data_IF_646585572717
#
_entry.id   IF_646585572717
#
_cell.length_a   1.000
_cell.length_b   1.000
_cell.length_c   1.000
_cell.angle_alpha   90.00
_cell.angle_beta   90.00
_cell.angle_gamma   90.00
#
_symmetry.space_group_name_H-M   'P 1'
#
loop_
_entity.id
_entity.type
_entity.pdbx_description
1 polymer ?
#
# COMPACT_ATOMS: atom_id res chain seq x y z
N UNK A 1 -20.55 14.21 11.72
CA UNK A 1 -19.19 13.78 11.39
C UNK A 1 -19.64 12.84 10.34
N UNK A 2 -19.42 12.78 8.97
CA UNK A 2 -20.60 12.44 7.94
C UNK A 2 -19.25 12.07 6.72
N UNK A 3 -19.48 10.58 6.95
CA UNK A 3 -18.72 9.64 6.25
C UNK A 3 -19.51 9.73 4.81
N UNK A 4 -19.45 10.93 4.33
CA UNK A 4 -19.78 10.47 2.55
C UNK A 4 -19.38 9.91 1.72
N UNK A 5 -18.93 8.56 1.79
CA UNK A 5 -17.89 8.09 0.70
C UNK A 5 -18.99 8.00 -0.33
N UNK A 6 -19.31 9.26 -1.19
CA UNK A 6 -19.86 9.20 -2.61
C UNK A 6 -18.64 8.63 -3.28
N UNK A 7 -19.11 7.21 -4.07
CA UNK A 7 -18.36 6.42 -4.94
C UNK A 7 -18.81 7.32 -6.54
N UNK A 8 -18.16 7.83 -6.79
CA UNK A 8 -17.91 8.93 -7.52
C UNK A 8 -17.36 7.65 -9.08
N UNK A 9 -18.37 6.57 -9.38
CA UNK A 9 -18.22 6.05 -11.13
C UNK A 9 -16.67 5.85 -11.86
N UNK A 10 -16.51 4.08 -10.88
CA UNK A 10 -16.06 3.40 -12.07
C UNK A 10 -16.66 2.77 -12.56
N UNK A 11 -17.21 3.14 -13.89
CA UNK A 11 -18.06 2.71 -15.01
C UNK A 11 -17.06 1.78 -15.64
N UNK A 12 -17.33 0.42 -15.90
CA UNK A 12 -16.87 -0.43 -16.96
C UNK A 12 -15.71 -0.97 -16.64
N UNK A 13 -14.62 -1.68 -15.21
CA UNK A 13 -13.93 -2.81 -15.30
C UNK A 13 -14.55 -3.88 -15.30
N UNK A 14 -14.52 -4.33 -16.25
CA UNK A 14 -14.55 -6.12 -16.35
C UNK A 14 -12.96 -6.50 -15.50
N UNK A 15 -13.31 -7.25 -14.62
CA UNK A 15 -12.21 -8.19 -14.09
C UNK A 15 -11.10 -8.89 -14.96
N UNK A 16 -10.43 -8.31 -15.33
CA UNK A 16 -9.28 -9.12 -15.93
C UNK A 16 -8.31 -9.99 -14.96
N UNK A 17 -7.93 -11.27 -15.34
CA UNK A 17 -7.32 -12.12 -14.08
C UNK A 17 -6.14 -11.55 -13.69
N UNK A 18 -6.34 -10.71 -12.18
CA UNK A 18 -5.15 -10.01 -11.70
C UNK A 18 -3.96 -11.11 -11.38
N UNK A 19 -3.04 -11.31 -12.36
CA UNK A 19 -2.39 -12.35 -11.99
C UNK A 19 -0.83 -12.23 -11.07
N UNK A 20 -1.39 -11.35 -10.03
CA UNK A 20 -0.35 -10.58 -9.58
C UNK A 20 -1.06 -11.66 -7.42
N UNK A 21 0.26 -11.58 -7.33
CA UNK A 21 0.53 -12.36 -5.74
C UNK A 21 1.32 -11.84 -5.02
N UNK A 22 0.73 -10.95 -3.47
CA UNK A 22 1.69 -10.76 -2.48
C UNK A 22 1.68 -11.21 -1.60
N UNK A 23 3.25 -11.32 -1.46
CA UNK A 23 4.17 -12.12 -0.46
C UNK A 23 4.19 -11.38 0.96
N UNK A 24 3.77 -12.19 1.91
CA UNK A 24 4.88 -11.58 3.25
C UNK A 24 5.15 -12.73 4.26
N UNK A 25 5.38 -12.39 5.48
CA UNK A 25 5.70 -13.34 6.90
C UNK A 25 5.08 -12.63 7.62
N UNK A 26 4.92 -12.90 9.16
CA UNK A 26 4.77 -12.28 9.91
C UNK A 26 4.69 -12.97 11.07
N UNK A 27 5.64 -12.95 12.50
CA UNK A 27 6.24 -13.17 13.31
C UNK A 27 5.20 -14.27 13.92
N UNK A 28 5.49 -15.41 14.11
CA UNK A 28 4.71 -16.51 14.99
C UNK A 28 4.34 -16.27 15.99
N UNK A 29 4.99 -15.36 17.33
CA UNK A 29 4.34 -14.77 18.30
C UNK A 29 3.33 -13.69 18.21
N UNK A 30 2.96 -13.61 17.25
CA UNK A 30 1.76 -12.43 16.97
C UNK A 30 0.58 -12.73 17.36
N UNK A 31 -0.34 -12.07 17.63
CA UNK A 31 -1.26 -12.44 18.13
C UNK A 31 -2.45 -12.85 17.16
N UNK A 32 -2.66 -11.96 15.83
CA UNK A 32 -2.75 -12.30 14.49
C UNK A 32 -2.21 -13.50 14.36
N UNK A 33 -1.39 -13.88 14.06
CA UNK A 33 -0.82 -15.34 12.88
C UNK A 33 -1.56 -16.62 13.85
N UNK A 34 -1.56 -16.37 15.41
CA UNK A 34 -2.50 -17.57 16.32
C UNK A 34 -3.78 -17.47 16.15
N UNK A 35 -4.42 -15.95 15.68
CA UNK A 35 -5.51 -15.83 15.06
C UNK A 35 -6.28 -16.84 13.83
N UNK A 36 -5.27 -16.30 12.69
CA UNK A 36 -5.54 -16.96 11.40
C UNK A 36 -5.32 -18.53 11.29
N UNK A 37 -4.10 -19.11 12.21
CA UNK A 37 -3.77 -20.42 12.33
C UNK A 37 -4.85 -21.35 12.98
N UNK A 38 -5.52 -20.70 14.38
CA UNK A 38 -6.58 -21.25 14.64
C UNK A 38 -7.74 -21.37 13.60
N UNK A 39 -8.29 -20.02 13.30
CA UNK A 39 -9.29 -20.57 12.19
C UNK A 39 -9.26 -21.05 11.47
N UNK A 40 -7.88 -21.53 10.85
CA UNK A 40 -7.75 -22.52 9.83
C UNK A 40 -7.85 -24.21 10.14
N UNK A 41 -7.15 -24.47 11.68
CA UNK A 41 -7.52 -25.62 12.57
C UNK A 41 -8.69 -26.33 12.36
N UNK A 42 -9.93 -25.55 13.07
CA UNK A 42 -11.46 -25.96 12.81
C UNK A 42 -11.68 -26.67 11.59
N UNK A 43 -10.74 -26.80 10.53
CA UNK A 43 -11.09 -26.81 8.99
C UNK A 43 -10.35 -28.17 8.77
N UNK A 44 -9.63 -29.20 9.24
CA UNK A 44 -8.52 -29.87 9.51
C UNK A 44 -7.63 -29.50 8.16
N UNK A 45 -7.45 -28.65 7.97
CA UNK A 45 -6.28 -27.58 7.53
C UNK A 45 -5.25 -28.09 7.35
N UNK A 46 -3.97 -27.79 6.63
CA UNK A 46 -3.01 -27.84 6.68
C UNK A 46 -2.01 -26.97 6.32
N UNK A 47 -0.67 -26.99 6.89
CA UNK A 47 0.07 -25.63 6.01
C UNK A 47 -0.30 -25.63 4.61
N UNK A 48 -0.33 -24.49 4.33
CA UNK A 48 -0.66 -24.33 2.26
C UNK A 48 -2.38 -23.92 2.47
N UNK A 49 -3.31 -23.72 3.47
CA UNK A 49 -4.64 -23.94 3.04
C UNK A 49 -4.82 -22.37 3.31
N UNK A 50 -5.91 -22.39 2.07
CA UNK A 50 -6.57 -21.00 2.55
C UNK A 50 -7.84 -20.36 3.35
N UNK A 51 -7.62 -19.28 3.20
CA UNK A 51 -8.51 -18.90 4.48
C UNK A 51 -10.12 -18.32 3.63
N UNK A 52 -10.96 -18.81 4.25
CA UNK A 52 -12.47 -18.83 3.84
C UNK A 52 -13.19 -17.59 3.51
N UNK A 53 -12.19 -16.43 4.20
CA UNK A 53 -12.87 -14.97 4.54
C UNK A 53 -11.96 -14.47 3.80
N UNK A 54 -12.06 -13.37 2.69
CA UNK A 54 -11.48 -12.68 2.13
C UNK A 54 -10.71 -11.51 2.75
N UNK A 55 -9.36 -11.50 2.73
CA UNK A 55 -8.27 -10.37 3.01
C UNK A 55 -8.33 -9.17 2.69
N UNK A 56 -8.16 -7.86 3.18
CA UNK A 56 -7.43 -7.13 2.76
C UNK A 56 -6.34 -6.48 3.25
N UNK A 57 -5.57 -5.65 2.13
CA UNK A 57 -3.96 -5.47 2.77
C UNK A 57 -4.06 -3.91 2.00
N UNK A 58 -4.04 -2.64 2.90
CA UNK A 58 -3.99 -1.34 2.81
C UNK A 58 -2.67 -0.56 2.31
N UNK A 59 -1.73 -0.19 1.59
CA UNK A 59 -1.22 0.69 1.59
C UNK A 59 -1.79 2.46 1.20
N UNK A 60 -1.02 2.60 2.28
CA UNK A 60 -1.02 4.21 2.54
C UNK A 60 0.37 5.22 2.26
N UNK A 61 -0.31 6.09 1.57
CA UNK A 61 1.11 7.11 1.11
C UNK A 61 1.29 7.77 2.27
N UNK A 62 2.87 7.81 2.70
CA UNK A 62 3.24 8.51 3.70
C UNK A 62 2.90 10.02 3.45
N UNK A 63 2.91 10.19 2.62
CA UNK A 63 2.61 11.85 1.98
C UNK A 63 0.62 11.91 1.86
N UNK A 64 0.26 13.15 3.07
CA UNK A 64 -0.92 12.75 3.37
C UNK A 64 -0.85 14.76 4.61
N UNK A 65 -2.13 15.48 4.23
CA UNK A 65 -1.84 16.57 5.24
C UNK A 65 -3.61 17.20 5.38
N UNK A 66 -3.85 17.88 6.15
CA UNK A 66 -4.54 18.88 6.51
C UNK A 66 -4.85 20.19 5.30
N UNK A 67 -5.84 20.26 5.23
CA UNK A 67 -6.41 21.75 4.31
C UNK A 67 -6.80 22.20 5.06
N UNK A 68 -7.07 23.50 5.58
CA UNK A 68 -6.97 24.37 6.12
C UNK A 68 -8.22 25.40 5.26
N UNK A 69 -9.33 25.53 5.30
CA UNK A 69 -10.16 26.36 4.72
C UNK A 69 -9.75 27.53 4.33
N UNK A 70 -8.68 27.93 5.20
CA UNK A 70 -7.99 29.29 4.88
C UNK A 70 -6.87 29.77 4.28
N UNK A 71 -6.43 28.14 2.68
CA UNK A 71 -6.02 27.93 1.73
C UNK A 71 -6.65 28.34 0.29
N UNK A 72 -8.55 28.33 0.52
CA UNK A 72 -9.19 28.29 -0.57
C UNK A 72 -9.22 30.09 -0.68
N UNK A 73 -8.57 30.45 -1.51
CA UNK A 73 -8.76 31.93 -2.03
C UNK A 73 -9.53 32.09 -3.23
N UNK A 74 -10.68 31.33 -3.85
CA UNK A 74 -12.00 32.40 -4.68
C UNK A 74 -13.22 31.73 -4.15
N UNK A 75 -13.01 30.10 -3.50
CA UNK A 75 -14.91 29.81 -2.90
C UNK A 75 -15.16 30.71 -1.46
N UNK A 76 -13.26 30.91 -0.64
CA UNK A 76 -14.33 31.39 0.74
C UNK A 76 -14.69 32.79 0.76
N UNK A 77 -13.45 33.68 -0.08
CA UNK A 77 -14.36 35.21 0.02
C UNK A 77 -15.42 35.30 -0.61
N UNK A 78 -16.16 34.72 -1.43
CA UNK A 78 -17.19 34.67 -2.15
C UNK A 78 -18.52 33.96 -1.79
N UNK A 79 -18.55 33.09 -1.02
CA UNK A 79 -19.55 32.43 0.05
C UNK A 79 -19.45 32.23 1.32
N UNK A 80 -18.06 31.83 1.49
CA UNK A 80 -17.85 31.68 3.18
C UNK A 80 -18.40 29.95 3.46
N UNK A 81 -18.78 29.28 2.23
CA UNK A 81 -19.03 27.49 2.56
C UNK A 81 -18.18 27.03 1.99
N UNK A 82 -17.40 27.04 3.12
CA UNK A 82 -16.12 26.06 2.88
C UNK A 82 -15.60 25.25 4.64
N UNK A 83 -15.40 24.05 3.83
CA UNK A 83 -14.86 23.09 5.29
C UNK A 83 -13.55 22.90 5.18
N UNK A 84 -12.88 22.25 6.41
CA UNK A 84 -12.01 21.30 6.09
C UNK A 84 -11.38 20.26 5.71
N UNK A 85 -10.56 19.90 5.05
CA UNK A 85 -10.60 18.77 4.54
C UNK A 85 -9.11 17.74 4.79
N UNK A 86 -8.76 16.80 4.38
CA UNK A 86 -7.15 15.82 4.26
C UNK A 86 -7.14 15.49 2.77
N UNK A 87 -5.98 15.79 2.55
CA UNK A 87 -5.76 15.16 1.49
C UNK A 87 -4.39 14.04 1.68
N UNK A 88 -4.98 12.84 0.91
CA UNK A 88 -4.64 11.38 0.77
C UNK A 88 -4.49 10.74 -0.02
N UNK A 89 -4.07 9.52 -0.47
CA UNK A 89 -3.85 8.54 -1.49
C UNK A 89 -3.97 6.81 -1.04
N UNK A 90 -4.48 6.11 -0.98
CA UNK A 90 -4.65 4.77 -0.51
C UNK A 90 -4.72 3.58 -1.52
N UNK A 91 -4.42 2.69 -1.29
CA UNK A 91 -4.66 1.27 -2.15
C UNK A 91 -5.13 0.05 -1.53
N UNK A 92 -6.13 -0.35 -1.88
CA UNK A 92 -6.59 -1.46 -1.19
C UNK A 92 -6.87 -2.72 -1.76
N UNK A 93 -6.14 -3.62 -1.24
CA UNK A 93 -6.00 -5.09 -1.86
C UNK A 93 -6.86 -5.69 -1.86
N UNK A 94 -7.56 -6.54 -2.36
CA UNK A 94 -8.59 -7.99 -1.23
C UNK A 94 -8.29 -9.09 -2.54
N UNK A 95 -8.24 -9.99 -1.83
CA UNK A 95 -8.26 -11.79 -2.21
C UNK A 95 -8.50 -12.39 -1.33
N UNK A 96 -7.75 -13.53 -1.76
CA UNK A 96 -7.86 -14.38 -1.00
C UNK A 96 -6.44 -15.45 -0.40
N UNK A 97 -6.25 -15.43 1.14
CA UNK A 97 -4.82 -15.78 1.44
C UNK A 97 -4.30 -17.34 1.68
N UNK A 98 -3.18 -17.50 1.24
CA UNK A 98 -2.73 -18.97 2.01
C UNK A 98 -1.98 -18.94 3.07
N UNK A 99 -1.88 -20.05 3.88
CA UNK A 99 -1.13 -19.33 4.83
C UNK A 99 0.29 -20.85 5.44
N UNK A 100 1.23 -20.33 5.67
CA UNK A 100 2.37 -21.24 5.57
C UNK A 100 2.69 -21.30 6.99
N UNK A 101 2.04 -22.31 7.58
CA UNK A 101 2.52 -22.03 9.12
C UNK A 101 3.10 -23.09 10.15
N UNK A 102 3.42 -24.23 8.88
CA UNK A 102 4.22 -25.63 9.58
C UNK A 102 5.69 -25.40 9.01
N UNK A 103 6.18 -24.94 10.24
CA UNK A 103 7.47 -25.49 9.95
C UNK A 103 8.44 -26.82 9.38
N UNK A 104 7.93 -27.92 9.59
CA UNK A 104 7.99 -29.08 9.34
C UNK A 104 7.56 -29.33 8.05
N UNK A 105 6.61 -28.88 7.35
CA UNK A 105 6.52 -29.11 6.37
C UNK A 105 6.86 -28.33 4.75
N UNK A 106 7.60 -29.45 4.24
CA UNK A 106 8.24 -28.90 3.13
C UNK A 106 8.06 -27.84 1.99
N UNK A 107 6.53 -27.34 1.85
CA UNK A 107 5.95 -26.27 1.03
C UNK A 107 6.11 -25.16 1.78
N UNK A 108 6.04 -25.27 3.13
CA UNK A 108 6.12 -24.34 4.02
C UNK A 108 7.71 -23.39 4.00
N UNK A 109 8.65 -24.24 4.02
CA UNK A 109 10.09 -23.86 3.57
C UNK A 109 10.26 -23.71 2.47
N UNK A 110 10.05 -24.17 1.21
CA UNK A 110 10.12 -23.54 -0.13
C UNK A 110 9.56 -22.50 -0.13
N UNK A 111 8.59 -22.00 0.21
CA UNK A 111 7.53 -20.78 0.17
C UNK A 111 8.47 -19.93 1.01
N UNK A 112 8.89 -20.06 2.24
CA UNK A 112 9.45 -19.04 3.27
C UNK A 112 11.14 -18.67 2.50
N UNK A 113 11.58 -19.81 1.99
CA UNK A 113 12.87 -19.35 1.15
C UNK A 113 12.93 -18.91 -0.14
N UNK A 114 11.85 -18.84 -1.03
CA UNK A 114 11.63 -17.70 -2.15
C UNK A 114 11.50 -16.52 -1.55
N UNK A 115 10.37 -16.53 -0.75
CA UNK A 115 9.62 -14.92 -0.02
C UNK A 115 10.88 -13.94 0.24
N UNK A 116 11.68 -14.89 1.04
CA UNK A 116 12.34 -14.05 1.87
C UNK A 116 14.00 -13.40 1.11
N UNK A 117 14.40 -14.24 -0.02
CA UNK A 117 15.20 -14.18 -1.16
C UNK A 117 14.76 -13.31 -2.02
N UNK A 118 13.18 -13.00 -2.28
CA UNK A 118 13.16 -11.81 -3.43
C UNK A 118 12.70 -10.34 -2.60
N UNK A 119 12.37 -10.52 -1.44
CA UNK A 119 12.07 -9.49 -0.38
C UNK A 119 13.27 -9.01 0.08
N UNK A 120 14.29 -9.94 0.16
CA UNK A 120 16.03 -9.35 0.13
C UNK A 120 16.66 -8.80 -0.91
N UNK A 121 16.76 -9.18 -2.06
CA UNK A 121 16.77 -9.16 -3.04
C UNK A 121 16.14 -7.16 -3.70
N UNK A 122 14.81 -7.20 -3.29
CA UNK A 122 13.83 -6.13 -3.44
C UNK A 122 14.55 -5.03 -2.61
N UNK A 123 15.13 -5.28 -1.44
CA UNK A 123 15.58 -4.12 -0.50
C UNK A 123 17.10 -4.03 -0.95
N UNK A 124 17.41 -4.64 -1.12
CA UNK A 124 19.22 -4.49 -0.94
C UNK A 124 19.60 -3.60 -2.70
N UNK A 125 18.60 -4.33 -4.17
CA UNK A 125 18.97 -3.86 -5.07
C UNK A 125 17.79 -2.48 -4.91
N UNK A 126 16.90 -2.17 -5.24
CA UNK A 126 15.63 -1.13 -5.67
C UNK A 126 15.77 0.28 -4.77
N UNK A 127 15.59 -0.40 -3.01
CA UNK A 127 15.61 0.29 -1.91
C UNK A 127 16.92 0.84 -1.73
N UNK A 128 18.17 -0.07 -1.57
CA UNK A 128 19.54 0.75 -1.41
C UNK A 128 20.35 1.07 -2.51
N UNK A 129 20.42 -0.19 -3.09
CA UNK A 129 20.64 0.67 -4.28
C UNK A 129 22.17 -0.67 -5.19
N UNK A 130 22.51 -1.41 -4.23
CA UNK A 130 23.19 -2.31 -4.12
C UNK A 130 23.20 -3.18 -5.54
N UNK A 131 23.79 -3.01 -6.21
CA UNK A 131 23.53 -4.37 -8.00
C UNK A 131 25.14 -4.85 -7.92
N UNK A 132 26.35 -4.32 -7.46
CA UNK A 132 27.84 -4.78 -7.49
C UNK A 132 28.30 -3.70 -9.03
N UNK A 133 26.70 -2.81 -10.18
CA UNK A 133 27.37 -2.55 -10.87
C UNK A 133 27.62 -1.19 -11.04
N UNK A 134 28.38 -0.72 -11.74
CA UNK A 134 28.88 0.87 -11.58
C UNK A 134 29.87 1.33 -10.03
N UNK A 135 30.24 0.63 -9.71
CA UNK A 135 31.09 0.78 -8.68
C UNK A 135 30.42 0.56 -7.78
N UNK A 136 29.28 0.53 -7.86
CA UNK A 136 27.82 0.34 -6.12
C UNK A 136 28.84 -0.86 -5.77
N UNK A 137 28.54 -1.11 -4.17
CA UNK A 137 28.12 -2.17 -3.51
C UNK A 137 27.31 -3.88 -4.03
N UNK A 138 28.24 -4.89 -3.87
CA UNK A 138 27.23 -5.79 -3.91
C UNK A 138 26.18 -6.23 -3.05
N UNK A 139 24.91 -6.62 -3.66
CA UNK A 139 23.63 -6.85 -2.58
C UNK A 139 23.85 -7.78 -1.45
N UNK A 140 23.64 -7.60 -1.13
CA UNK A 140 23.25 -9.05 0.75
C UNK A 140 22.73 -9.97 0.32
N UNK A 141 23.26 -11.31 0.44
CA UNK A 141 22.38 -12.31 -0.40
C UNK A 141 21.90 -13.25 1.09
N UNK A 142 20.61 -13.73 1.10
CA UNK A 142 19.93 -14.30 2.16
C UNK A 142 20.79 -15.52 2.77
N UNK A 143 21.00 -16.31 2.04
CA UNK A 143 22.70 -17.44 1.91
C UNK A 143 23.91 -17.05 2.45
N UNK A 144 24.17 -15.47 2.51
CA UNK A 144 25.61 -15.33 3.05
C UNK A 144 25.20 -15.70 4.68
N UNK A 145 24.03 -15.78 5.41
CA UNK A 145 23.73 -16.20 6.05
C UNK A 145 23.75 -17.79 7.19
N UNK A 146 24.13 -18.24 8.12
CA UNK A 146 24.38 -19.44 8.26
C UNK A 146 23.46 -20.19 8.22
N UNK A 147 23.34 -21.44 7.48
CA UNK A 147 22.11 -22.21 7.22
C UNK A 147 21.36 -22.75 8.37
N UNK A 148 22.02 -22.62 9.21
CA UNK A 148 21.22 -23.15 10.85
C UNK A 148 20.44 -22.00 11.45
N UNK A 149 21.35 -21.02 11.82
CA UNK A 149 20.85 -19.61 11.85
C UNK A 149 19.27 -19.35 11.13
N UNK A 150 19.39 -19.48 9.64
CA UNK A 150 18.29 -19.12 8.63
C UNK A 150 17.24 -20.17 9.10
N UNK A 151 17.48 -21.45 9.60
CA UNK A 151 16.32 -22.51 9.98
C UNK A 151 15.94 -22.29 11.13
N UNK A 152 16.59 -21.49 12.41
CA UNK A 152 15.88 -21.40 13.68
C UNK A 152 15.11 -19.64 13.34
N UNK A 153 15.45 -18.93 12.55
CA UNK A 153 14.69 -17.68 12.22
C UNK A 153 13.35 -18.02 11.72
N UNK A 154 13.40 -18.93 10.45
CA UNK A 154 12.76 -19.41 9.45
C UNK A 154 11.42 -20.04 10.59
N UNK A 155 11.59 -20.86 11.75
CA UNK A 155 10.69 -21.36 12.44
C UNK A 155 9.92 -20.56 13.52
N UNK A 156 10.34 -19.26 13.18
CA UNK A 156 9.47 -18.16 14.04
C UNK A 156 8.90 -17.25 13.11
N UNK A 157 8.64 -17.69 12.08
CA UNK A 157 7.66 -16.81 11.25
C UNK A 157 6.40 -17.71 10.42
N UNK A 158 5.75 -17.34 9.94
CA UNK A 158 4.67 -17.69 9.56
C UNK A 158 4.15 -17.11 7.97
N UNK A 159 4.32 -17.73 7.23
CA UNK A 159 3.84 -17.22 5.60
C UNK A 159 2.45 -17.12 5.21
N UNK A 160 2.87 -15.78 4.23
CA UNK A 160 1.13 -15.40 3.81
C UNK A 160 1.38 -15.22 2.08
N UNK A 161 0.60 -15.59 1.24
CA UNK A 161 0.56 -15.81 -0.17
C UNK A 161 -1.10 -14.83 -0.28
N UNK A 162 -1.28 -13.88 -0.91
CA UNK A 162 -2.46 -13.49 -1.23
C UNK A 162 -2.56 -13.29 -2.85
N UNK A 163 -3.57 -14.36 -3.58
CA UNK A 163 -3.89 -13.62 -4.59
C UNK A 163 -5.31 -12.86 -4.94
N UNK A 164 -4.58 -11.56 -5.39
CA UNK A 164 -4.93 -10.56 -5.45
C UNK A 164 -5.98 -11.08 -6.89
N UNK A 165 -7.75 -10.22 -5.86
CA UNK A 165 -9.12 -10.30 -7.17
C UNK A 165 -8.97 -9.25 -7.50
N UNK A 166 -9.00 -7.95 -6.41
CA UNK A 166 -9.81 -6.74 -6.67
C UNK A 166 -8.92 -5.57 -5.77
N UNK A 167 -8.72 -4.30 -6.91
CA UNK A 167 -7.68 -3.40 -6.39
C UNK A 167 -8.08 -2.12 -6.12
N UNK A 168 -8.87 -1.45 -5.32
CA UNK A 168 -9.38 -0.18 -5.34
C UNK A 168 -8.47 1.02 -4.65
N UNK A 169 -8.27 2.04 -5.56
CA UNK A 169 -7.44 3.14 -4.86
C UNK A 169 -8.40 4.45 -5.05
N UNK A 170 -7.86 5.36 -3.92
CA UNK A 170 -8.46 6.27 -3.64
C UNK A 170 -7.03 7.83 -3.86
N UNK A 171 -7.25 8.52 -4.61
CA UNK A 171 -6.62 9.64 -3.93
C UNK A 171 -7.66 11.02 -4.05
N UNK A 172 -7.17 11.27 -2.79
CA UNK A 172 -8.13 13.09 -2.39
C UNK A 172 -6.95 14.43 -2.06
N UNK A 173 -6.65 14.89 -3.33
CA UNK A 173 -5.91 15.98 -3.61
C UNK A 173 -6.23 17.39 -3.76
N UNK A 174 -7.71 17.51 -3.14
CA UNK A 174 -8.58 18.76 -3.65
C UNK A 174 -9.12 18.89 -5.48
N UNK A 175 -8.48 17.90 -6.28
CA UNK A 175 -8.71 17.85 -8.03
C UNK A 175 -10.21 18.46 -7.83
N UNK A 176 -11.26 18.16 -7.44
CA UNK A 176 -12.37 18.24 -7.09
C UNK A 176 -12.65 20.17 -6.95
N UNK A 177 -11.99 20.88 -6.38
CA UNK A 177 -11.91 22.38 -5.89
C UNK A 177 -11.23 23.41 -7.80
N UNK A 178 -11.98 24.50 -7.17
CA UNK A 178 -11.96 25.86 -8.13
C UNK A 178 -10.00 25.30 -8.27
N UNK A 179 -9.75 26.27 -9.93
CA UNK A 179 -8.60 25.78 -10.23
C UNK A 179 -7.76 27.37 -8.90
N UNK A 180 -8.54 28.56 -8.78
CA UNK A 180 -7.52 29.21 -7.53
C UNK A 180 -7.42 29.03 -6.09
N UNK A 181 -8.47 27.61 -5.63
CA UNK A 181 -8.51 27.06 -4.69
C UNK A 181 -7.63 26.12 -4.39
N UNK A 182 -7.54 25.32 -5.43
CA UNK A 182 -5.96 24.79 -5.84
C UNK A 182 -4.81 25.42 -5.51
N UNK A 183 -4.60 26.43 -5.97
CA UNK A 183 -2.92 26.88 -6.21
C UNK A 183 -3.50 28.10 -5.02
N UNK A 184 -4.43 28.15 -3.84
CA UNK A 184 -4.23 28.65 -2.46
C UNK A 184 -3.77 27.56 -1.67
N UNK A 185 -4.24 26.21 -2.32
CA UNK A 185 -3.87 24.64 -1.11
C UNK A 185 -2.15 24.52 -1.79
N UNK A 186 -1.53 25.03 -3.05
CA UNK A 186 -0.47 24.70 -2.82
C UNK A 186 0.77 25.19 -2.51
N UNK A 187 0.46 26.88 -2.83
CA UNK A 187 1.01 27.56 -1.89
C UNK A 187 0.85 27.58 -0.32
N UNK A 188 -0.24 27.94 -0.27
CA UNK A 188 -0.49 27.25 2.00
C UNK A 188 0.39 26.39 2.30
N UNK A 189 0.50 25.06 1.66
CA UNK A 189 1.38 24.06 1.95
C UNK A 189 3.13 24.37 1.77
N UNK A 190 3.44 24.82 0.67
CA UNK A 190 4.51 24.90 -0.07
C UNK A 190 5.23 26.20 1.30
N UNK A 191 4.46 26.99 1.94
CA UNK A 191 5.07 27.55 2.85
C UNK A 191 5.59 27.03 4.47
N UNK A 192 5.06 25.82 4.20
CA UNK A 192 5.03 24.89 5.75
C UNK A 192 6.66 24.38 5.51
N UNK A 193 7.34 24.90 4.86
CA UNK A 193 8.88 24.32 4.58
C UNK A 193 8.80 22.46 4.89
N UNK A 194 8.18 21.81 5.46
CA UNK A 194 8.00 20.42 5.53
C UNK A 194 7.98 19.15 4.04
N UNK A 195 8.77 18.05 4.27
CA UNK A 195 8.84 17.65 3.10
C UNK A 195 7.83 16.77 2.52
N UNK A 196 6.90 16.61 3.56
CA UNK A 196 5.57 16.58 3.59
C UNK A 196 4.50 16.89 2.86
N UNK A 197 4.79 18.23 3.11
CA UNK A 197 4.09 19.70 2.78
C UNK A 197 3.91 19.53 0.84
N UNK A 198 5.91 19.51 0.73
CA UNK A 198 5.68 20.07 -0.43
C UNK A 198 5.72 18.91 -1.47
N UNK A 199 5.25 17.57 -0.83
CA UNK A 199 5.37 16.50 -1.99
C UNK A 199 3.49 16.42 -1.79
N UNK A 200 2.81 17.00 -0.87
CA UNK A 200 1.12 17.05 -0.89
C UNK A 200 0.73 17.89 -1.79
N UNK A 201 1.74 19.17 -1.80
CA UNK A 201 1.52 20.15 -2.84
C UNK A 201 1.95 19.58 -4.34
N UNK A 202 3.03 19.19 -4.60
CA UNK A 202 3.11 18.66 -5.94
C UNK A 202 1.97 17.68 -6.59
N UNK A 203 1.53 16.82 -5.29
CA UNK A 203 0.27 16.26 -5.96
C UNK A 203 -0.82 16.23 -6.25
N UNK A 204 -1.06 17.74 -5.45
CA UNK A 204 -2.38 18.65 -5.49
C UNK A 204 -2.24 19.27 -6.86
N UNK A 205 -1.10 19.97 -7.08
CA UNK A 205 -1.20 20.43 -8.90
C UNK A 205 -0.57 19.25 -10.00
N UNK A 206 -0.48 18.11 -9.79
CA UNK A 206 -0.13 16.86 -10.82
C UNK A 206 -2.23 16.55 -11.10
N UNK A 207 -2.22 16.37 -10.10
CA UNK A 207 -4.15 15.97 -10.01
C UNK A 207 -4.82 16.86 -10.32
N UNK A 208 -4.62 18.03 -10.11
CA UNK A 208 -5.35 19.43 -10.77
C UNK A 208 -5.30 19.32 -12.47
N UNK A 209 -4.13 19.50 -12.82
CA UNK A 209 -3.78 19.30 -14.09
C UNK A 209 -4.26 18.19 -14.91
N UNK A 210 -4.25 17.21 -13.87
CA UNK A 210 -5.02 15.43 -14.55
C UNK A 210 -6.38 16.18 -15.17
N UNK A 211 -6.77 16.63 -13.64
CA UNK A 211 -8.25 16.75 -13.80
C UNK A 211 -8.96 17.22 -14.98
N UNK A 212 -8.34 18.49 -14.98
CA UNK A 212 -8.29 19.76 -15.90
C UNK A 212 -8.56 19.31 -17.60
N UNK A 213 -6.98 18.33 -17.55
CA UNK A 213 -6.85 18.09 -19.01
C UNK A 213 -7.43 16.88 -19.89
N UNK A 214 -8.84 16.47 -18.71
CA UNK A 214 -9.32 15.25 -19.02
C UNK A 214 -10.71 15.86 -19.38
N UNK A 215 -11.26 16.86 -19.11
CA UNK A 215 -11.79 17.95 -19.17
C UNK A 215 -12.73 18.60 -20.66
N UNK A 216 -11.73 18.71 -21.74
CA UNK A 216 -11.75 18.91 -23.12
C UNK A 216 -12.00 18.14 -24.27
N UNK A 217 -12.07 16.36 -23.47
CA UNK A 217 -13.18 15.80 -24.31
C UNK A 217 -14.34 14.84 -23.87
N UNK A 218 -15.07 15.30 -24.75
CA UNK A 218 -16.77 14.51 -24.28
C UNK A 218 -17.78 15.57 -23.75
#
# INVERSE_FOLDING_TARGET
>A
MDWLILSDNLIGYQPQRINTRLRAHIARQNPQSKAIIDSLKDSNSTSGSQLSQEVMILFTSPHHHYVTPKFYTETKPVTGKVAPTWNYSTVQVYGTATVYFDPDVKETGEFLDKQLRDLSDHCESDIMGFTGEEGREEPWRVDEAPEGYLRVLKRNIVGLSVEVERIEGKVKMSQERKRGDREGVIEGLGRLGTDTAREVARLVRVRGDMRDGHGVGG
#
